data_IF_333073399707
#
_entry.id   IF_333073399707
#
_cell.length_a   1.000
_cell.length_b   1.000
_cell.length_c   1.000
_cell.angle_alpha   90.00
_cell.angle_beta   90.00
_cell.angle_gamma   90.00
#
_symmetry.space_group_name_H-M   'P 1'
#
loop_
_entity.id
_entity.type
_entity.pdbx_description
1 polymer ?
#
# COMPACT_ATOMS: atom_id res chain seq x y z
N UNK A 1 -1.88 -11.02 12.18
CA UNK A 1 -0.10 -10.66 12.14
C UNK A 1 -0.28 -9.13 11.95
N UNK A 2 1.20 -8.49 11.97
CA UNK A 2 1.58 -7.56 12.03
C UNK A 2 1.06 -6.91 10.58
N UNK A 3 0.92 -5.73 10.37
CA UNK A 3 0.99 -4.98 8.58
C UNK A 3 0.68 -3.91 8.69
N UNK A 4 1.29 -3.20 7.45
CA UNK A 4 1.38 -2.08 7.21
C UNK A 4 -0.20 -1.84 6.28
N UNK A 5 -1.07 -0.42 6.45
CA UNK A 5 -1.70 -0.67 5.39
C UNK A 5 -2.01 0.88 4.74
N UNK A 6 -1.60 1.02 3.15
CA UNK A 6 -1.35 2.36 3.04
C UNK A 6 -2.56 2.75 2.53
N UNK A 7 -3.24 3.47 2.44
CA UNK A 7 -4.80 4.15 1.88
C UNK A 7 -3.96 5.51 0.66
N UNK A 8 -4.32 5.04 -0.38
CA UNK A 8 -3.24 5.72 -1.53
C UNK A 8 -4.04 6.62 -2.60
N UNK A 9 -3.88 8.04 -2.32
CA UNK A 9 -4.12 8.85 -3.47
C UNK A 9 -3.11 9.03 -4.19
N UNK A 10 -3.27 8.93 -5.44
CA UNK A 10 -2.76 9.28 -7.15
C UNK A 10 -2.15 10.70 -6.73
N UNK A 11 -1.16 10.69 -7.48
CA UNK A 11 -1.12 12.52 -7.61
C UNK A 11 -1.58 13.09 -8.77
N UNK A 12 -2.47 14.13 -8.50
CA UNK A 12 -3.01 14.73 -10.03
C UNK A 12 -2.82 15.11 -10.88
N UNK A 13 -1.08 14.94 -11.39
CA UNK A 13 -1.46 14.97 -12.81
C UNK A 13 -0.71 14.00 -13.64
N UNK A 14 -1.14 12.79 -12.96
CA UNK A 14 -0.82 11.56 -13.64
C UNK A 14 -2.22 10.98 -13.92
N UNK A 15 -2.54 10.01 -14.89
CA UNK A 15 -4.02 9.36 -15.16
C UNK A 15 -4.46 8.22 -14.16
N UNK A 16 -5.89 8.16 -14.09
CA UNK A 16 -6.13 6.50 -13.54
C UNK A 16 -5.61 5.69 -13.66
N UNK A 17 -5.55 4.98 -15.25
CA UNK A 17 -4.76 3.87 -16.39
C UNK A 17 -3.37 4.22 -15.96
N UNK A 18 -2.74 5.43 -16.13
CA UNK A 18 -1.58 5.04 -15.58
C UNK A 18 -0.82 4.25 -14.71
N UNK A 19 -1.73 5.15 -13.17
CA UNK A 19 -1.06 4.68 -11.98
C UNK A 19 -1.40 3.29 -11.69
N UNK A 20 -2.43 2.91 -12.21
CA UNK A 20 -3.12 1.05 -11.82
C UNK A 20 -1.67 0.25 -12.77
N UNK A 21 -1.66 0.86 -14.08
CA UNK A 21 -0.31 0.16 -15.11
C UNK A 21 1.10 0.21 -14.22
N UNK A 22 1.29 1.37 -13.88
CA UNK A 22 2.69 1.42 -13.23
C UNK A 22 2.49 1.26 -12.10
N UNK A 23 1.48 1.37 -10.98
CA UNK A 23 1.57 0.46 -9.76
C UNK A 23 1.44 -0.65 -9.87
N UNK A 24 1.30 -1.88 -10.77
CA UNK A 24 1.25 -3.26 -10.84
C UNK A 24 2.58 -3.49 -11.31
N UNK A 25 2.67 -2.63 -12.86
CA UNK A 25 3.64 -3.49 -13.94
C UNK A 25 4.86 -2.89 -13.13
N UNK A 26 5.18 -1.83 -12.69
CA UNK A 26 6.49 -1.28 -12.48
C UNK A 26 7.03 -1.14 -11.12
N UNK A 27 6.09 -0.86 -10.36
CA UNK A 27 5.89 -0.87 -8.66
C UNK A 27 6.62 -1.97 -8.51
N UNK A 28 5.30 -2.80 -8.22
CA UNK A 28 5.18 -4.58 -7.75
C UNK A 28 6.37 -5.32 -7.96
N UNK A 29 6.91 -5.48 -9.08
CA UNK A 29 8.49 -5.58 -9.25
C UNK A 29 9.38 -5.44 -8.58
N UNK A 30 9.64 -3.93 -8.59
CA UNK A 30 10.27 -3.22 -7.42
C UNK A 30 10.03 -3.50 -5.98
N UNK A 31 9.34 -3.24 -5.50
CA UNK A 31 8.98 -4.09 -3.91
C UNK A 31 9.25 -5.62 -3.75
N UNK A 32 8.75 -5.88 -4.72
CA UNK A 32 9.09 -7.70 -4.99
C UNK A 32 10.67 -7.91 -4.85
N UNK A 33 11.48 -7.15 -5.41
CA UNK A 33 12.65 -7.32 -5.46
C UNK A 33 13.72 -6.93 -4.35
N UNK A 34 13.02 -5.96 -3.32
CA UNK A 34 13.63 -5.82 -2.25
C UNK A 34 12.66 -6.26 -0.58
N UNK A 35 11.50 -7.07 -0.99
CA UNK A 35 10.53 -7.79 -0.07
C UNK A 35 11.39 -8.22 0.85
N UNK A 36 12.61 -8.94 0.87
CA UNK A 36 13.03 -9.62 2.10
C UNK A 36 14.37 -8.69 2.70
N UNK A 37 14.80 -7.71 2.50
CA UNK A 37 15.31 -6.36 2.71
C UNK A 37 14.35 -5.45 3.47
N UNK A 38 13.41 -5.62 3.29
CA UNK A 38 12.20 -4.88 4.43
C UNK A 38 11.61 -5.23 5.23
N UNK A 39 11.83 -6.94 5.14
CA UNK A 39 11.22 -7.87 6.24
C UNK A 39 10.18 -7.99 5.85
N UNK A 40 9.47 -7.70 4.81
CA UNK A 40 8.26 -7.90 4.34
C UNK A 40 7.74 -9.49 3.81
N UNK A 41 6.58 -10.28 4.21
CA UNK A 41 6.23 -11.95 4.14
C UNK A 41 5.04 -11.48 3.40
N UNK A 42 4.69 -10.70 2.98
CA UNK A 42 3.38 -10.25 1.93
C UNK A 42 3.30 -9.21 1.52
N UNK A 43 2.50 -8.92 0.19
CA UNK A 43 2.32 -7.87 -0.20
C UNK A 43 1.06 -7.73 -1.32
N UNK A 44 0.14 -7.37 -1.14
CA UNK A 44 -1.35 -7.16 -1.85
C UNK A 44 -1.62 -5.69 -2.26
N UNK A 45 -1.73 -5.27 -3.48
CA UNK A 45 -2.26 -3.92 -3.91
C UNK A 45 -3.88 -4.52 -4.05
N UNK A 46 -4.91 -3.53 -3.75
CA UNK A 46 -6.39 -3.81 -4.17
C UNK A 46 -6.36 -2.29 -5.01
N UNK A 47 -6.77 -2.20 -6.28
CA UNK A 47 -6.82 -1.04 -7.05
C UNK A 47 -8.46 -1.05 -6.82
N UNK A 48 -8.86 0.77 -6.79
CA UNK A 48 -10.49 0.83 -6.56
C UNK A 48 -10.94 0.54 -7.86
N UNK A 49 -12.18 0.28 -7.55
CA UNK A 49 -12.88 -0.26 -8.68
C UNK A 49 -14.34 0.02 -8.79
N UNK A 50 -15.44 -0.08 -9.39
CA UNK A 50 -16.54 0.20 -9.30
C UNK A 50 -16.93 1.11 -8.83
N UNK A 51 -17.06 2.32 -9.76
CA UNK A 51 -17.36 4.23 -9.06
C UNK A 51 -18.75 4.54 -8.89
N UNK A 52 -19.33 3.97 -9.49
CA UNK A 52 -21.12 4.16 -9.02
C UNK A 52 -20.74 3.70 -7.74
N UNK A 53 -21.09 2.43 -7.33
CA UNK A 53 -21.16 1.49 -6.26
C UNK A 53 -20.40 2.16 -5.39
N UNK A 54 -19.01 2.75 -5.48
CA UNK A 54 -18.57 2.76 -4.23
C UNK A 54 -19.12 4.92 -3.69
N UNK A 55 -19.76 5.19 -4.97
CA UNK A 55 -20.82 6.84 -5.02
C UNK A 55 -21.50 6.39 -3.54
N UNK A 56 -22.37 5.41 -3.99
CA UNK A 56 -23.53 5.05 -2.98
C UNK A 56 -23.05 4.26 -1.59
N UNK A 57 -22.02 3.65 -1.83
CA UNK A 57 -21.49 3.16 -0.64
C UNK A 57 -20.82 4.26 0.32
N UNK A 58 -20.39 5.27 -0.17
CA UNK A 58 -20.39 6.75 0.74
C UNK A 58 -21.55 7.51 0.83
N UNK A 59 -21.94 7.81 -0.13
CA UNK A 59 -23.46 8.43 0.41
C UNK A 59 -24.19 7.71 1.43
N UNK A 60 -24.47 6.55 1.48
CA UNK A 60 -25.44 5.42 2.50
C UNK A 60 -24.26 5.44 4.14
N UNK A 61 -23.18 6.03 4.08
CA UNK A 61 -21.93 6.50 5.77
C UNK A 61 -21.92 7.65 5.59
N UNK A 62 -21.81 8.34 4.71
CA UNK A 62 -21.71 9.63 5.09
C UNK A 62 -19.78 10.02 4.99
N UNK A 63 -19.23 9.08 4.24
CA UNK A 63 -17.75 9.17 4.45
C UNK A 63 -17.03 9.60 3.57
N UNK A 64 -15.68 10.16 3.42
CA UNK A 64 -15.22 10.55 2.32
C UNK A 64 -15.02 10.00 1.02
N UNK A 65 -14.32 10.90 -0.34
CA UNK A 65 -14.56 9.74 -1.22
C UNK A 65 -13.26 9.08 -1.04
N UNK A 66 -13.36 7.78 -1.57
CA UNK A 66 -12.46 6.74 -1.92
C UNK A 66 -11.16 6.91 -2.37
N UNK A 67 -10.51 6.14 -1.72
CA UNK A 67 -8.76 6.22 -2.02
C UNK A 67 -8.91 5.74 -3.60
N UNK A 68 -7.21 5.82 -4.09
CA UNK A 68 -7.61 5.03 -5.63
C UNK A 68 -6.96 3.36 -5.47
N UNK A 69 -6.60 3.23 -4.15
CA UNK A 69 -6.69 1.53 -3.99
C UNK A 69 -5.92 1.80 -2.33
N UNK A 70 -5.62 0.45 -2.33
CA UNK A 70 -5.12 0.28 -0.63
C UNK A 70 -3.83 -0.68 -1.10
N UNK A 71 -2.53 -0.50 -0.69
CA UNK A 71 -1.81 -2.11 -0.28
C UNK A 71 -1.66 -2.21 0.82
N UNK A 72 -1.41 -3.31 1.49
CA UNK A 72 -1.30 -3.89 2.99
C UNK A 72 0.30 -4.74 2.52
N UNK A 73 1.00 -4.77 3.09
CA UNK A 73 2.52 -5.09 3.11
C UNK A 73 2.90 -6.07 5.13
N UNK A 74 2.80 -7.04 4.95
CA UNK A 74 2.18 -8.13 6.31
C UNK A 74 3.96 -8.62 6.96
N UNK A 75 3.96 -8.61 8.09
CA UNK A 75 5.78 -8.93 8.73
C UNK A 75 5.29 -9.93 9.59
N UNK A 76 6.13 -10.50 10.18
CA UNK A 76 6.23 -11.98 10.99
C UNK A 76 5.45 -10.99 12.31
N UNK A 77 6.11 -10.27 12.75
CA UNK A 77 6.26 -9.27 13.98
C UNK A 77 7.18 -8.34 14.13
N UNK A 78 6.93 -7.78 14.99
CA UNK A 78 7.50 -6.11 14.65
C UNK A 78 8.86 -6.33 15.16
N UNK A 79 9.65 -7.13 15.91
CA UNK A 79 10.93 -6.97 15.94
C UNK A 79 11.48 -7.62 14.59
N UNK A 80 10.74 -8.65 13.27
CA UNK A 80 11.45 -9.00 12.85
C UNK A 80 11.52 -7.77 11.84
N UNK A 81 10.68 -7.25 11.75
CA UNK A 81 10.30 -6.42 11.22
C UNK A 81 11.63 -4.77 11.04
N UNK A 82 11.63 -4.59 12.27
CA UNK A 82 12.72 -3.49 12.50
C UNK A 82 13.85 -4.28 12.65
N UNK A 83 14.19 -4.83 12.85
CA UNK A 83 15.59 -5.42 12.97
C UNK A 83 15.99 -5.82 11.08
N UNK A 84 14.96 -5.97 9.90
CA UNK A 84 15.29 -6.30 8.46
C UNK A 84 15.63 -4.17 8.37
N UNK A 85 14.50 -3.65 8.89
CA UNK A 85 14.64 -2.31 8.55
C UNK A 85 15.70 -1.18 9.07
N UNK A 86 16.29 -1.77 10.14
CA UNK A 86 17.40 -0.67 10.68
C UNK A 86 19.21 -1.58 10.11
N UNK A 87 18.80 -2.52 9.19
CA UNK A 87 20.29 -2.87 8.59
C UNK A 87 20.39 -1.93 7.37
N UNK A 88 21.26 -2.12 6.54
CA UNK A 88 22.08 -0.91 5.51
C UNK A 88 21.15 -1.49 4.37
N UNK A 89 21.05 -2.59 4.19
CA UNK A 89 20.34 -3.27 2.75
C UNK A 89 18.65 -2.25 3.12
N UNK A 90 18.08 -2.90 3.99
CA UNK A 90 16.50 -2.06 4.54
C UNK A 90 16.55 -0.90 4.32
N UNK A 91 17.53 0.17 5.14
CA UNK A 91 17.51 1.72 4.93
C UNK A 91 17.43 1.76 3.32
N UNK A 92 18.58 1.16 2.83
CA UNK A 92 18.58 1.53 0.84
C UNK A 92 17.40 1.23 0.63
N UNK A 93 16.90 0.17 0.65
CA UNK A 93 15.77 -0.52 0.05
C UNK A 93 14.40 0.50 0.60
N UNK A 94 13.73 1.03 1.85
CA UNK A 94 13.01 2.03 2.18
C UNK A 94 13.30 3.63 1.30
N UNK A 95 14.45 3.70 0.82
CA UNK A 95 14.81 5.03 0.00
C UNK A 95 14.42 4.64 -1.04
N UNK A 96 15.07 3.70 -1.71
CA UNK A 96 14.47 3.29 -2.97
C UNK A 96 13.10 3.21 -3.05
N UNK A 97 12.39 2.53 -2.53
CA UNK A 97 10.76 2.46 -2.52
C UNK A 97 10.05 4.09 -2.24
N UNK A 98 10.28 4.68 -1.11
CA UNK A 98 10.26 6.49 -0.79
C UNK A 98 10.21 7.64 -2.10
N UNK A 99 11.72 6.69 -2.89
CA UNK A 99 11.59 7.76 -3.88
C UNK A 99 10.87 7.21 -5.30
N UNK A 100 10.57 5.99 -5.23
CA UNK A 100 9.99 5.29 -6.49
C UNK A 100 8.41 5.92 -6.24
N UNK A 101 7.82 5.46 -4.99
CA UNK A 101 6.37 6.29 -4.63
C UNK A 101 6.07 7.66 -5.03
N UNK A 102 7.01 8.65 -4.80
CA UNK A 102 6.81 9.96 -4.68
C UNK A 102 6.89 10.57 -6.27
N UNK A 103 7.26 9.38 -7.45
CA UNK A 103 6.88 9.72 -8.78
C UNK A 103 5.32 9.50 -8.96
N UNK A 104 4.58 8.68 -8.16
CA UNK A 104 2.94 8.58 -8.37
C UNK A 104 2.05 8.40 -7.54
N UNK A 105 2.16 8.59 -6.21
CA UNK A 105 1.59 8.93 -5.24
C UNK A 105 1.50 10.66 -4.74
N UNK A 106 0.81 10.79 -4.16
CA UNK A 106 0.43 11.75 -3.20
C UNK A 106 0.59 11.46 -2.17
N UNK A 107 1.48 11.47 -1.38
CA UNK A 107 1.44 11.31 0.27
C UNK A 107 1.10 12.00 1.23
N UNK A 108 0.99 13.53 0.67
CA UNK A 108 -0.11 14.46 1.96
C UNK A 108 -1.87 14.09 1.93
N UNK A 109 -1.97 13.58 0.70
CA UNK A 109 -3.57 12.77 0.10
C UNK A 109 -3.41 11.40 0.54
N UNK A 110 -2.53 10.72 1.17
CA UNK A 110 -2.68 9.33 1.54
C UNK A 110 -2.65 9.48 2.93
N UNK A 111 -2.78 7.87 3.29
CA UNK A 111 -2.47 7.67 4.65
C UNK A 111 -2.04 6.27 4.68
N UNK A 112 -1.00 6.12 5.93
CA UNK A 112 -0.13 4.96 6.17
C UNK A 112 0.13 4.48 7.54
N UNK A 113 -0.55 3.61 7.63
CA UNK A 113 -0.97 2.95 9.28
C UNK A 113 0.09 1.59 9.43
N UNK A 114 0.30 1.24 10.99
CA UNK A 114 0.09 -0.04 11.58
C UNK A 114 -0.83 -0.71 11.89
N UNK A 115 -0.98 -2.02 11.38
CA UNK A 115 -1.84 -2.58 12.01
C UNK A 115 -1.93 -3.83 12.40
N UNK A 116 -3.03 -4.48 13.12
CA UNK A 116 -3.01 -6.21 13.96
C UNK A 116 -4.56 -6.28 12.83
N UNK A 117 -4.58 -7.52 12.34
CA UNK A 117 -5.32 -8.11 11.67
C UNK A 117 -6.15 -9.27 12.85
N UNK A 118 -7.01 -9.04 13.05
CA UNK A 118 -8.89 -9.59 13.76
C UNK A 118 -9.50 -10.00 12.90
N UNK A 119 -9.27 -11.64 12.62
CA UNK A 119 -9.92 -12.28 11.38
C UNK A 119 -11.43 -12.49 12.19
N UNK A 120 -12.77 -12.02 11.63
CA UNK A 120 -13.72 -12.66 12.40
C UNK A 120 -14.54 -13.67 11.62
N UNK A 121 -14.53 -13.67 10.15
CA UNK A 121 -14.95 -14.99 9.59
C UNK A 121 -14.41 -15.32 8.35
N UNK A 122 -14.11 -16.04 8.06
CA UNK A 122 -13.40 -16.98 6.85
C UNK A 122 -14.63 -17.96 5.68
N UNK A 123 -15.19 -17.38 5.44
CA UNK A 123 -15.98 -17.99 4.63
C UNK A 123 -15.98 -17.86 3.14
N UNK A 124 -15.71 -19.24 2.12
CA UNK A 124 -15.40 -19.38 1.04
C UNK A 124 -16.50 -19.03 0.16
#
# INVERSE_FOLDING_TARGET
MLKIVFCIRRRADISADEFYRYWLDEHAPKVRRVAEAIGAVRYVQSHTCLPEMNADLAAGRGTQSPYDGITEVWFRDEQHMRAAMVTPAGVEAGRFLVADESTFIDFAGSSLFMTHEHEIFNLA
#
